data_IF_062991946114
#
_entry.id   IF_062991946114
#
_cell.length_a   1.000
_cell.length_b   1.000
_cell.length_c   1.000
_cell.angle_alpha   90.00
_cell.angle_beta   90.00
_cell.angle_gamma   90.00
#
_symmetry.space_group_name_H-M   'P 1'
#
loop_
_entity.id
_entity.type
_entity.pdbx_description
1 polymer ?
#
# COMPACT_ATOMS: atom_id res chain seq x y z
N UNK A 1 1.65 -16.82 -12.25
CA UNK A 1 1.67 -16.54 -13.87
C UNK A 1 2.08 -17.45 -14.66
N UNK A 2 1.04 -17.57 -15.64
CA UNK A 2 0.59 -18.66 -16.61
C UNK A 2 2.06 -18.87 -17.50
N UNK A 3 2.58 -20.28 -17.20
CA UNK A 3 3.71 -21.25 -17.00
C UNK A 3 4.18 -20.91 -18.22
N UNK A 4 3.95 -20.80 -19.66
CA UNK A 4 4.51 -20.99 -21.18
C UNK A 4 5.07 -19.56 -21.55
N UNK A 5 4.71 -18.49 -21.26
CA UNK A 5 5.46 -17.56 -21.96
C UNK A 5 5.28 -16.16 -20.63
N UNK A 6 6.27 -16.22 -19.98
CA UNK A 6 6.51 -14.87 -19.30
C UNK A 6 6.66 -13.84 -19.85
N UNK A 7 6.11 -12.88 -19.93
CA UNK A 7 6.18 -11.78 -20.64
C UNK A 7 6.92 -10.35 -19.75
N UNK A 8 8.34 -10.35 -20.19
CA UNK A 8 9.17 -9.12 -19.06
C UNK A 8 9.18 -7.92 -20.36
N UNK A 9 8.47 -7.24 -19.42
CA UNK A 9 8.38 -5.80 -19.99
C UNK A 9 9.31 -4.85 -18.95
N UNK A 10 9.80 -3.97 -19.59
CA UNK A 10 10.59 -2.85 -18.79
C UNK A 10 9.96 -1.25 -18.74
N UNK A 11 9.74 -0.86 -17.98
CA UNK A 11 8.96 -0.90 -16.68
C UNK A 11 7.62 -1.49 -17.05
N UNK A 12 7.07 -1.27 -18.15
CA UNK A 12 5.58 -1.29 -18.46
C UNK A 12 5.63 -2.44 -19.01
N UNK A 13 4.38 -3.42 -19.29
CA UNK A 13 4.07 -4.33 -19.94
C UNK A 13 3.10 -4.18 -21.47
N UNK A 14 3.42 -3.82 -22.72
CA UNK A 14 2.31 -3.31 -24.02
C UNK A 14 0.94 -4.00 -24.10
N UNK A 15 0.22 -2.89 -23.19
CA UNK A 15 -1.57 -4.10 -23.29
C UNK A 15 -2.26 -4.58 -22.22
N UNK A 16 -0.73 -4.77 -21.49
CA UNK A 16 -1.54 -5.53 -19.90
C UNK A 16 -2.01 -4.36 -18.74
N UNK A 17 -3.28 -4.44 -18.69
CA UNK A 17 -4.26 -3.69 -18.20
C UNK A 17 -4.69 -4.85 -16.48
N UNK A 18 -4.39 -3.87 -15.88
CA UNK A 18 -5.18 -4.24 -14.42
C UNK A 18 -6.41 -3.61 -13.56
N UNK A 19 -7.75 -4.74 -13.65
CA UNK A 19 -8.59 -3.71 -13.33
C UNK A 19 -9.00 -4.06 -11.69
N UNK A 20 -9.30 -2.74 -10.72
CA UNK A 20 -9.49 -3.46 -9.74
C UNK A 20 -10.59 -2.53 -9.42
N UNK A 21 -11.49 -2.61 -8.06
CA UNK A 21 -12.41 -1.69 -7.19
C UNK A 21 -11.95 -1.72 -6.02
N UNK A 22 -12.72 -0.94 -5.63
CA UNK A 22 -12.65 0.49 -4.42
C UNK A 22 -13.07 -0.65 -2.90
N UNK A 23 -12.65 -1.24 -2.66
CA UNK A 23 -13.67 -2.15 -1.46
C UNK A 23 -13.74 -1.26 -0.12
N UNK A 24 -12.81 -0.37 0.48
CA UNK A 24 -13.07 0.26 1.89
C UNK A 24 -12.20 1.35 1.63
N UNK A 25 -12.06 2.33 2.71
CA UNK A 25 -11.12 3.42 3.13
C UNK A 25 -10.86 3.08 4.42
N UNK A 26 -10.01 2.91 5.30
CA UNK A 26 -9.32 2.79 6.41
C UNK A 26 -8.15 3.44 7.02
N UNK A 27 -7.53 3.44 8.25
CA UNK A 27 -6.76 3.90 9.02
C UNK A 27 -6.49 2.96 9.78
N UNK A 28 -5.15 2.43 9.57
CA UNK A 28 -4.51 1.17 10.15
C UNK A 28 -4.19 1.77 11.97
N UNK A 29 -3.84 0.49 12.51
CA UNK A 29 -3.94 0.79 13.70
C UNK A 29 -3.08 2.05 14.46
N UNK A 30 -2.96 2.46 15.55
CA UNK A 30 -2.44 3.66 16.06
C UNK A 30 -1.42 3.27 16.29
N UNK A 31 0.05 3.77 15.55
CA UNK A 31 1.46 3.84 16.00
C UNK A 31 1.71 4.83 17.04
N UNK A 32 2.25 4.24 18.39
CA UNK A 32 2.86 5.70 19.01
C UNK A 32 4.48 5.97 18.19
N UNK A 33 4.61 7.02 18.12
CA UNK A 33 6.11 7.67 18.12
C UNK A 33 6.38 8.39 19.37
N UNK A 34 7.04 7.78 20.01
CA UNK A 34 7.62 8.30 21.65
C UNK A 34 9.10 9.19 21.24
N UNK A 35 9.47 10.02 21.49
CA UNK A 35 10.81 10.83 21.93
C UNK A 35 10.68 11.54 23.28
N UNK A 36 11.80 11.22 23.76
CA UNK A 36 12.50 11.84 24.82
C UNK A 36 13.29 12.93 24.19
N UNK A 37 12.98 14.17 25.23
CA UNK A 37 13.71 15.46 24.50
C UNK A 37 14.33 15.55 25.52
N UNK A 38 16.05 15.78 25.37
CA UNK A 38 17.00 16.28 26.07
C UNK A 38 16.86 16.81 27.45
N UNK A 39 15.78 18.09 27.32
CA UNK A 39 15.61 18.90 28.43
C UNK A 39 14.65 18.15 29.46
N UNK A 40 14.37 16.97 28.99
CA UNK A 40 13.88 16.37 30.42
C UNK A 40 12.41 15.94 30.16
N UNK A 41 11.83 16.30 28.85
CA UNK A 41 9.82 15.96 28.72
C UNK A 41 10.18 15.05 27.56
N UNK A 42 8.96 13.81 28.07
CA UNK A 42 8.71 12.94 26.93
C UNK A 42 7.76 13.28 26.08
N UNK A 43 8.09 13.54 24.49
CA UNK A 43 6.85 13.57 23.75
C UNK A 43 6.32 12.10 23.21
N UNK A 44 4.63 12.08 23.36
CA UNK A 44 4.36 10.75 22.84
C UNK A 44 3.18 11.72 21.60
N UNK A 45 3.11 11.19 20.34
CA UNK A 45 2.17 11.76 19.22
C UNK A 45 1.62 10.18 18.65
N UNK A 46 0.42 9.96 18.62
CA UNK A 46 -0.16 9.10 17.69
C UNK A 46 -0.12 9.29 15.85
N UNK A 47 0.20 8.24 15.47
CA UNK A 47 -0.09 8.35 14.12
C UNK A 47 -1.12 7.30 13.59
N UNK A 48 -1.89 7.92 12.54
CA UNK A 48 -2.47 6.36 12.12
C UNK A 48 -2.76 7.05 10.63
N UNK A 49 -2.20 5.94 9.69
CA UNK A 49 -2.39 5.89 8.08
C UNK A 49 -3.13 5.69 7.40
N UNK A 50 -3.92 6.67 7.23
CA UNK A 50 -5.07 6.25 6.05
C UNK A 50 -4.31 5.42 4.90
N UNK A 51 -5.23 4.26 4.22
CA UNK A 51 -5.01 3.50 3.44
C UNK A 51 -6.60 3.09 2.68
N UNK A 52 -6.50 2.61 1.64
CA UNK A 52 -7.45 1.78 0.29
C UNK A 52 -7.25 1.04 0.07
N UNK A 53 -8.04 -0.12 0.38
CA UNK A 53 -8.22 -1.09 0.17
C UNK A 53 -9.34 -1.50 -1.69
N UNK A 54 -8.04 -2.34 -1.83
CA UNK A 54 -8.28 -2.39 -3.80
C UNK A 54 -8.60 -3.79 -3.61
N UNK A 55 -9.42 -4.35 -4.50
CA UNK A 55 -9.65 -5.95 -4.73
C UNK A 55 -9.17 -5.78 -6.08
N UNK A 56 -8.08 -6.67 -6.70
CA UNK A 56 -8.33 -6.83 -8.43
C UNK A 56 -9.20 -7.86 -8.59
N UNK A 57 -9.82 -6.99 -9.96
CA UNK A 57 -10.91 -7.87 -10.47
C UNK A 57 -10.69 -8.49 -11.55
N UNK A 58 -9.93 -8.10 -12.58
CA UNK A 58 -9.28 -8.93 -13.60
C UNK A 58 -7.96 -8.26 -14.17
N UNK A 59 -6.52 -9.63 -14.51
CA UNK A 59 -5.75 -8.80 -15.25
C UNK A 59 -5.84 -9.05 -17.00
N UNK A 60 -5.47 -8.50 -17.50
CA UNK A 60 -5.64 -8.87 -19.27
C UNK A 60 -4.05 -8.44 -19.44
N UNK A 61 -3.49 -9.46 -20.16
CA UNK A 61 -2.63 -9.18 -20.82
C UNK A 61 -1.92 -9.91 -22.01
#
# INVERSE_FOLDING_TARGET
GEGDAVKVGAPLVEGAKVEAEVVSHGKHPKVWHFRTQEEGWDRIRGHRQPYTELRITAVSG
#
